data_IF_419300046425
#
_entry.id   IF_419300046425
#
_cell.length_a   1.000
_cell.length_b   1.000
_cell.length_c   1.000
_cell.angle_alpha   90.00
_cell.angle_beta   90.00
_cell.angle_gamma   90.00
#
_symmetry.space_group_name_H-M   'P 1'
#
loop_
_entity.id
_entity.type
_entity.pdbx_description
1 polymer ?
#
# COMPACT_ATOMS: atom_id res chain seq x y z
N UNK A 1 -1.74 -28.01 -1.52
CA UNK A 1 -1.35 -26.58 -0.31
C UNK A 1 -2.67 -26.21 0.33
N UNK A 2 -3.72 -25.67 -0.17
CA UNK A 2 -4.65 -25.17 0.90
C UNK A 2 -5.76 -26.73 1.63
N UNK A 3 -5.55 -27.80 0.84
CA UNK A 3 -6.21 -28.52 1.65
C UNK A 3 -5.54 -29.54 2.72
N UNK A 4 -4.45 -28.79 3.54
CA UNK A 4 -3.39 -29.49 4.22
C UNK A 4 -4.24 -28.56 5.57
N UNK A 5 -3.86 -29.09 6.82
CA UNK A 5 -4.42 -28.47 8.01
C UNK A 5 -3.52 -27.07 8.13
N UNK A 6 -4.31 -25.91 8.32
CA UNK A 6 -4.06 -24.71 9.00
C UNK A 6 -2.61 -25.02 10.25
N UNK A 7 -1.48 -24.32 10.12
CA UNK A 7 -0.31 -24.54 11.05
C UNK A 7 -0.72 -23.28 11.94
N UNK A 8 -0.64 -23.58 12.63
CA UNK A 8 -0.34 -22.51 14.30
C UNK A 8 1.16 -21.89 14.36
N UNK A 9 1.06 -20.63 14.18
CA UNK A 9 2.65 -20.29 14.70
C UNK A 9 2.78 -19.55 16.09
N UNK A 10 3.69 -19.29 16.37
CA UNK A 10 3.85 -18.59 17.74
C UNK A 10 4.08 -16.89 17.57
N UNK A 11 3.16 -15.64 18.12
CA UNK A 11 3.27 -14.63 18.37
C UNK A 11 5.10 -14.33 17.71
N UNK A 12 5.19 -13.23 17.34
CA UNK A 12 6.67 -12.87 16.53
C UNK A 12 6.52 -12.04 15.38
N UNK A 13 7.96 -11.80 15.37
CA UNK A 13 8.33 -11.51 14.00
C UNK A 13 8.48 -12.19 13.09
N UNK A 14 8.06 -12.28 11.35
CA UNK A 14 8.59 -13.05 10.54
C UNK A 14 8.38 -12.58 9.27
N UNK A 15 10.16 -12.49 8.86
CA UNK A 15 10.27 -12.21 7.46
C UNK A 15 8.72 -12.68 6.04
N UNK A 16 8.80 -11.80 5.74
CA UNK A 16 7.46 -11.68 4.44
C UNK A 16 7.58 -11.51 3.26
N UNK A 17 6.95 -12.15 2.47
CA UNK A 17 6.51 -11.81 1.42
C UNK A 17 5.20 -11.10 1.02
N UNK A 18 4.99 -9.66 0.60
CA UNK A 18 3.43 -9.39 0.70
C UNK A 18 3.18 -9.58 -1.07
N UNK A 19 2.26 -10.26 -1.05
CA UNK A 19 1.75 -10.39 -2.52
C UNK A 19 0.66 -8.86 -2.88
N UNK A 20 0.95 -8.54 -4.33
CA UNK A 20 0.26 -6.83 -4.54
C UNK A 20 -1.04 -6.98 -3.74
N UNK A 21 -2.25 -7.55 -4.07
CA UNK A 21 -3.08 -7.64 -3.03
C UNK A 21 -3.54 -7.41 -1.66
N UNK A 22 -2.11 -7.65 -1.00
CA UNK A 22 -2.08 -7.54 0.50
C UNK A 22 -1.31 -5.75 0.60
N UNK A 23 -0.34 -5.51 -0.32
CA UNK A 23 0.33 -4.00 -0.63
C UNK A 23 -1.03 -3.36 -0.84
N UNK A 24 -1.77 -3.81 -1.44
CA UNK A 24 -3.41 -3.03 -1.77
C UNK A 24 -4.09 -2.15 -0.58
N UNK A 25 -3.82 -3.14 0.24
CA UNK A 25 -4.89 -3.32 1.76
C UNK A 25 -3.66 -2.01 2.28
N UNK A 26 -2.32 -1.75 2.57
CA UNK A 26 -1.60 -0.92 2.87
C UNK A 26 -1.79 0.24 2.38
N UNK A 27 -2.14 0.85 1.06
CA UNK A 27 -2.17 1.74 0.38
C UNK A 27 -3.93 2.40 0.63
N UNK A 28 -4.57 1.90 0.62
CA UNK A 28 -6.04 2.06 0.85
C UNK A 28 -6.24 2.42 2.02
N UNK A 29 -5.64 1.89 3.20
CA UNK A 29 -5.62 2.58 4.62
C UNK A 29 -4.64 3.90 4.34
N UNK A 30 -3.84 4.01 3.82
CA UNK A 30 -2.97 5.11 3.46
C UNK A 30 -3.95 6.13 2.67
N UNK A 31 -4.47 5.86 1.68
CA UNK A 31 -5.52 6.28 1.29
C UNK A 31 -6.62 7.42 1.79
N UNK A 32 -7.10 6.89 2.92
CA UNK A 32 -7.99 7.87 3.80
C UNK A 32 -7.14 8.54 4.64
N UNK A 33 -7.27 9.86 3.72
CA UNK A 33 -6.52 10.81 4.37
C UNK A 33 -5.18 11.19 4.71
N UNK A 34 -4.00 10.02 3.59
CA UNK A 34 -2.74 10.38 3.79
C UNK A 34 -2.11 10.81 2.38
N UNK A 35 -3.51 11.38 1.54
CA UNK A 35 -2.87 12.00 0.34
C UNK A 35 -3.31 13.09 -0.21
N UNK A 36 -4.21 13.90 0.50
CA UNK A 36 -5.11 14.80 0.47
C UNK A 36 -4.51 16.01 0.99
N UNK A 37 -4.47 17.14 -0.08
CA UNK A 37 -4.28 18.16 0.38
C UNK A 37 -4.90 18.77 1.66
N UNK A 38 -6.06 19.01 2.21
CA UNK A 38 -6.47 19.41 3.35
C UNK A 38 -6.20 18.55 4.37
N UNK A 39 -6.10 17.36 4.51
CA UNK A 39 -5.21 16.76 5.38
C UNK A 39 -3.78 17.06 5.79
N UNK A 40 -3.10 17.15 5.06
CA UNK A 40 -1.80 17.93 4.90
C UNK A 40 -1.90 19.41 5.67
N UNK A 41 -2.84 19.76 5.03
CA UNK A 41 -2.96 21.36 5.53
C UNK A 41 -3.36 21.19 7.11
N UNK A 42 -4.09 20.67 7.55
CA UNK A 42 -5.03 20.56 8.99
C UNK A 42 -3.83 19.44 9.64
N UNK A 43 -2.98 19.16 9.73
CA UNK A 43 -1.87 18.35 10.10
C UNK A 43 -2.72 16.92 10.59
N UNK A 44 -3.79 16.38 10.29
CA UNK A 44 -4.39 15.35 10.10
C UNK A 44 -3.77 14.15 9.37
N UNK A 45 -3.11 14.00 8.39
CA UNK A 45 -2.59 13.18 7.50
C UNK A 45 -1.82 12.09 8.57
N UNK A 46 -1.86 11.15 8.35
CA UNK A 46 -0.97 9.61 8.68
C UNK A 46 0.19 10.02 8.35
N UNK A 47 0.58 10.93 7.12
CA UNK A 47 1.78 10.74 6.54
C UNK A 47 3.14 12.54 6.91
N UNK A 48 2.35 13.03 8.07
CA UNK A 48 2.83 14.36 8.32
C UNK A 48 4.30 13.98 8.74
N UNK A 49 4.40 12.92 9.42
CA UNK A 49 6.09 12.98 9.57
C UNK A 49 6.98 12.80 8.46
N UNK A 50 6.32 11.89 7.17
CA UNK A 50 7.22 11.99 6.08
C UNK A 50 6.96 13.20 5.30
N UNK A 51 6.05 14.21 5.22
CA UNK A 51 5.97 15.48 4.87
C UNK A 51 7.14 16.80 5.40
N UNK A 52 6.93 16.03 6.95
CA UNK A 52 7.98 17.04 7.56
C UNK A 52 9.87 16.45 7.50
N UNK A 53 9.72 15.75 6.67
CA UNK A 53 10.88 15.20 6.51
C UNK A 53 11.56 14.34 8.25
N UNK A 54 10.89 14.33 8.81
CA UNK A 54 11.26 13.51 10.25
C UNK A 54 10.85 11.95 9.91
N UNK A 55 10.55 11.36 9.11
CA UNK A 55 10.72 9.87 8.83
C UNK A 55 10.95 10.00 7.14
N UNK A 56 11.55 9.07 6.80
CA UNK A 56 11.35 8.44 4.79
C UNK A 56 10.91 6.77 5.31
N UNK A 57 10.83 6.77 3.78
CA UNK A 57 10.10 4.93 3.49
C UNK A 57 11.27 5.36 2.66
N UNK A 58 11.90 3.59 1.94
CA UNK A 58 13.35 3.38 1.54
C UNK A 58 12.98 4.22 0.26
N UNK A 59 14.30 4.30 -0.27
CA UNK A 59 14.11 4.85 -2.08
C UNK A 59 13.57 4.81 -2.41
N UNK A 60 13.89 2.87 -2.76
CA UNK A 60 12.72 2.33 -3.98
C UNK A 60 11.37 2.43 -3.81
N UNK A 61 10.77 3.19 -3.02
CA UNK A 61 9.53 3.35 -2.73
C UNK A 61 9.03 4.95 -3.45
N UNK A 62 8.78 4.69 -4.68
CA UNK A 62 8.12 6.18 -5.59
C UNK A 62 6.51 5.39 -6.26
N UNK A 63 5.98 6.38 -5.24
CA UNK A 63 4.18 6.24 -5.54
C UNK A 63 3.62 7.58 -6.47
N UNK A 64 3.06 7.36 -7.50
CA UNK A 64 2.53 8.26 -8.25
C UNK A 64 0.53 7.89 -8.14
N UNK A 65 -0.07 8.77 -8.14
CA UNK A 65 -1.28 9.04 -8.72
C UNK A 65 -1.33 8.93 -10.51
N UNK A 66 -1.13 8.04 -11.10
CA UNK A 66 -0.90 7.70 -12.69
C UNK A 66 -1.95 7.53 -13.60
N UNK A 67 -2.49 8.79 -13.64
CA UNK A 67 -4.06 8.63 -14.38
C UNK A 67 -4.21 8.72 -15.73
N UNK A 68 -3.08 8.66 -16.27
CA UNK A 68 -2.55 8.23 -17.84
C UNK A 68 -2.82 6.22 -18.49
N UNK A 69 -1.72 5.56 -17.01
CA UNK A 69 -2.66 4.07 -17.19
C UNK A 69 -3.25 3.29 -16.00
N UNK A 70 -4.22 4.27 -15.28
CA UNK A 70 -5.09 3.84 -14.67
C UNK A 70 -6.38 3.64 -15.39
N UNK A 71 -7.44 3.14 -14.56
CA UNK A 71 -8.95 3.00 -15.47
C UNK A 71 -9.86 4.15 -15.42
N UNK A 72 -9.27 5.26 -14.21
CA UNK A 72 -10.09 6.27 -14.16
C UNK A 72 -10.13 7.22 -14.87
N UNK A 73 -11.24 8.05 -15.05
CA UNK A 73 -11.65 9.16 -16.24
C UNK A 73 -10.16 10.30 -15.99
N UNK A 74 -9.83 10.62 -17.05
CA UNK A 74 -9.03 11.69 -17.00
C UNK A 74 -9.63 13.19 -16.75
N UNK A 75 -10.74 13.14 -16.89
CA UNK A 75 -11.34 14.26 -16.45
C UNK A 75 -12.64 14.20 -15.05
N UNK A 76 -12.63 15.34 -14.72
CA UNK A 76 -13.34 15.14 -13.38
C UNK A 76 -14.77 16.03 -13.91
N UNK A 77 -16.00 15.26 -12.92
CA UNK A 77 -17.26 15.65 -12.98
C UNK A 77 -17.58 17.70 -13.30
N UNK A 78 -16.55 18.60 -12.55
CA UNK A 78 -16.52 20.13 -12.90
C UNK A 78 -15.74 20.33 -14.34
N UNK A 79 -15.23 19.58 -14.85
CA UNK A 79 -14.75 19.92 -16.20
C UNK A 79 -13.26 20.13 -16.25
N UNK A 80 -12.34 19.69 -15.14
CA UNK A 80 -10.69 19.88 -15.29
C UNK A 80 -10.12 18.91 -15.87
N UNK A 81 -9.33 18.73 -16.14
CA UNK A 81 -8.35 17.51 -16.82
C UNK A 81 -7.66 17.18 -15.70
N UNK A 82 -7.33 16.28 -15.33
CA UNK A 82 -6.35 15.66 -14.71
C UNK A 82 -4.93 15.44 -15.56
N UNK A 83 -3.61 15.82 -14.63
CA UNK A 83 -2.55 15.49 -15.41
C UNK A 83 -2.53 14.23 -15.75
N UNK A 84 -1.22 13.67 -16.43
CA UNK A 84 -1.10 12.46 -16.86
C UNK A 84 -0.82 11.54 -15.28
N UNK A 85 0.03 11.71 -14.28
CA UNK A 85 0.45 11.84 -13.01
C UNK A 85 0.63 12.87 -12.04
N UNK A 86 0.82 12.55 -10.57
CA UNK A 86 1.37 13.16 -9.64
C UNK A 86 1.82 12.15 -8.84
N UNK A 87 3.03 13.27 -8.54
CA UNK A 87 4.02 11.88 -7.85
C UNK A 87 4.17 12.20 -6.31
N UNK A 88 3.45 11.66 -5.43
CA UNK A 88 2.97 11.81 -4.03
C UNK A 88 4.27 11.52 -3.27
N UNK A 89 4.75 10.28 -3.74
CA UNK A 89 6.23 10.07 -3.16
C UNK A 89 7.41 9.86 -3.98
N UNK A 90 8.73 10.18 -3.73
CA UNK A 90 9.39 10.33 -4.77
C UNK A 90 10.87 9.65 -3.72
N UNK A 91 11.47 8.60 -4.08
CA UNK A 91 12.62 7.99 -3.65
C UNK A 91 12.11 8.12 -2.17
N UNK A 92 11.01 7.68 -1.65
CA UNK A 92 11.03 7.37 -0.22
C UNK A 92 11.06 8.59 0.59
N UNK A 93 10.65 9.89 0.24
CA UNK A 93 10.22 10.96 0.54
C UNK A 93 8.94 11.42 -0.02
N UNK A 94 8.58 12.71 0.38
CA UNK A 94 7.00 13.41 0.16
C UNK A 94 7.41 14.58 -0.92
N UNK A 95 6.12 14.49 -1.93
CA UNK A 95 6.84 15.40 -2.76
C UNK A 95 5.64 16.47 -3.26
N UNK A 96 4.48 15.52 -3.51
CA UNK A 96 2.96 16.38 -4.04
C UNK A 96 1.65 15.62 -3.09
N UNK A 97 0.96 16.25 -3.13
CA UNK A 97 -0.78 15.45 -2.33
C UNK A 97 -1.61 15.47 -3.92
N UNK A 98 -2.92 15.02 -3.49
CA UNK A 98 -4.10 15.14 -4.31
C UNK A 98 -5.15 16.28 -3.89
N UNK A 99 -5.12 17.29 -5.13
CA UNK A 99 -5.83 18.56 -5.03
C UNK A 99 -7.29 18.79 -5.60
N UNK A 100 -8.17 18.52 -4.95
CA UNK A 100 -9.68 18.59 -5.93
C UNK A 100 -10.06 20.09 -5.93
N UNK A 101 -10.95 20.53 -6.27
CA UNK A 101 -11.48 21.67 -6.75
C UNK A 101 -11.87 22.54 -5.77
N UNK A 102 -13.06 21.74 -4.45
CA UNK A 102 -12.59 22.64 -3.32
C UNK A 102 -11.48 22.82 -2.54
N UNK A 103 -10.41 21.65 -2.13
CA UNK A 103 -9.16 22.34 -1.66
C UNK A 103 -8.35 22.99 -2.12
N UNK A 104 -8.45 23.02 -3.88
CA UNK A 104 -8.13 23.81 -4.77
C UNK A 104 -8.55 25.31 -4.27
N UNK A 105 -9.36 25.57 -3.78
CA UNK A 105 -9.99 26.94 -3.55
C UNK A 105 -9.73 27.31 -2.39
N UNK A 106 -10.17 26.53 -1.56
CA UNK A 106 -9.74 26.82 0.16
C UNK A 106 -8.30 27.52 0.08
N UNK A 107 -7.64 26.64 -0.28
CA UNK A 107 -6.00 27.19 0.32
C UNK A 107 -5.20 27.22 -1.29
N UNK A 108 -6.08 28.42 -2.13
CA UNK A 108 -5.48 28.86 -3.43
C UNK A 108 -3.94 27.80 -4.33
N UNK A 109 -5.06 26.84 -4.44
CA UNK A 109 -3.52 25.12 -5.30
C UNK A 109 -4.38 25.57 -6.34
N UNK A 110 -3.35 24.64 -7.11
CA UNK A 110 -3.96 24.38 -8.36
C UNK A 110 -4.82 22.69 -8.50
N UNK A 111 -5.57 22.55 -9.08
CA UNK A 111 -6.59 21.06 -9.19
C UNK A 111 -5.65 20.39 -9.88
N UNK A 112 -5.41 18.88 -9.60
CA UNK A 112 -4.74 17.83 -10.11
C UNK A 112 -5.31 16.51 -9.85
N UNK A 113 -6.66 16.51 -8.85
CA UNK A 113 -7.23 15.06 -9.02
C UNK A 113 -8.87 15.62 -8.68
N UNK A 114 -9.73 14.41 -9.06
CA UNK A 114 -11.19 14.29 -8.81
C UNK A 114 -11.51 14.63 -7.14
N UNK A 115 -10.85 13.70 -6.53
CA UNK A 115 -11.20 14.09 -5.13
C UNK A 115 -9.54 13.80 -4.38
N UNK A 116 -9.32 13.74 -3.19
CA UNK A 116 -8.46 14.26 -2.37
C UNK A 116 -8.15 12.34 -1.85
N UNK A 117 -8.60 11.42 -2.85
CA UNK A 117 -8.29 9.80 -2.90
C UNK A 117 -7.72 9.71 -3.88
N UNK A 118 -6.85 8.68 -4.18
CA UNK A 118 -5.93 8.30 -5.19
C UNK A 118 -7.23 7.23 -5.97
N UNK A 119 -7.56 7.69 -7.32
CA UNK A 119 -8.00 6.51 -8.13
C UNK A 119 -6.91 5.45 -9.21
N UNK A 120 -6.04 6.42 -9.42
CA UNK A 120 -5.27 4.98 -10.30
C UNK A 120 -3.62 5.28 -9.55
N UNK A 121 -3.83 4.81 -8.32
CA UNK A 121 -2.11 4.43 -7.72
C UNK A 121 -1.39 3.83 -8.53
N UNK A 122 -0.65 4.18 -8.38
CA UNK A 122 1.01 3.31 -8.95
C UNK A 122 2.09 3.27 -8.15
N UNK A 123 2.36 2.35 -7.69
CA UNK A 123 4.13 1.85 -7.18
C UNK A 123 4.75 1.62 -7.98
N UNK A 124 6.34 2.47 -8.26
CA UNK A 124 7.04 1.65 -9.15
C UNK A 124 7.48 0.31 -8.76
N UNK A 125 8.23 -0.46 -9.78
CA UNK A 125 8.43 -1.80 -9.38
C UNK A 125 9.49 -1.82 -9.27
N UNK A 126 10.29 -3.26 -8.50
CA UNK A 126 11.33 -3.39 -8.30
C UNK A 126 12.37 -4.11 -9.36
N UNK A 127 13.60 -5.46 -9.11
CA UNK A 127 14.09 -5.63 -9.85
C UNK A 127 13.78 -7.18 -9.51
N UNK A 128 13.64 -7.79 -8.81
CA UNK A 128 13.08 -9.18 -8.37
C UNK A 128 12.00 -9.82 -9.16
N UNK A 129 12.04 -11.09 -9.97
CA UNK A 129 11.13 -11.25 -10.99
C UNK A 129 10.17 -12.10 -9.55
N UNK A 130 8.97 -12.15 -10.32
CA UNK A 130 8.01 -12.98 -9.14
C UNK A 130 8.22 -14.06 -9.02
N UNK A 131 8.71 -14.79 -9.86
CA UNK A 131 8.96 -16.62 -9.75
C UNK A 131 10.13 -16.88 -8.83
N UNK A 132 11.12 -15.75 -8.37
CA UNK A 132 12.32 -15.88 -7.76
C UNK A 132 11.59 -15.65 -5.79
N UNK A 133 10.25 -14.56 -5.98
CA UNK A 133 10.00 -14.91 -4.60
C UNK A 133 10.28 -15.62 -3.48
N UNK A 134 9.36 -16.78 -4.21
CA UNK A 134 10.13 -18.26 -2.90
C UNK A 134 11.13 -18.17 -2.80
N UNK A 135 12.15 -18.11 -3.71
CA UNK A 135 13.60 -18.41 -3.03
C UNK A 135 13.95 -17.78 -2.25
N UNK A 136 13.88 -16.21 -2.41
CA UNK A 136 14.46 -14.87 -2.15
C UNK A 136 13.50 -14.99 -0.70
N UNK A 137 12.32 -15.53 -0.17
CA UNK A 137 11.58 -15.62 0.94
C UNK A 137 12.57 -16.53 2.02
N UNK A 138 13.09 -17.71 1.15
CA UNK A 138 13.36 -18.66 2.05
C UNK A 138 12.29 -19.32 2.46
N UNK A 139 12.71 -18.78 3.77
CA UNK A 139 11.60 -19.16 5.27
C UNK A 139 11.49 -18.12 5.69
N UNK A 140 9.50 -18.03 5.55
CA UNK A 140 8.72 -17.12 6.23
C UNK A 140 7.75 -16.95 6.39
N UNK A 141 6.81 -15.72 5.77
CA UNK A 141 5.22 -15.92 5.16
C UNK A 141 5.21 -15.03 4.13
N UNK A 142 4.58 -16.16 3.36
CA UNK A 142 3.94 -15.55 1.76
C UNK A 142 2.46 -14.97 2.35
N UNK A 143 1.93 -14.02 2.36
CA UNK A 143 1.11 -13.11 2.37
C UNK A 143 0.28 -12.70 1.02
N UNK A 144 -1.00 -13.48 0.67
CA UNK A 144 -1.53 -13.36 -0.20
C UNK A 144 -2.43 -11.98 -0.45
N UNK A 145 -2.77 -11.81 1.09
CA UNK A 145 -4.09 -10.76 1.63
C UNK A 145 -3.99 -10.29 2.96
N UNK A 146 -4.35 -9.33 3.00
CA UNK A 146 -4.39 -8.66 4.53
C UNK A 146 -5.94 -8.00 4.46
N UNK A 147 -6.67 -7.88 5.84
CA UNK A 147 -8.06 -8.05 6.33
C UNK A 147 -8.23 -6.99 7.28
N UNK A 148 -9.18 -5.86 7.24
CA UNK A 148 -9.72 -4.88 8.59
C UNK A 148 -8.19 -4.43 8.84
N UNK A 149 -7.82 -3.94 8.51
CA UNK A 149 -6.71 -2.89 8.53
C UNK A 149 -7.18 -1.56 9.36
N UNK A 150 -6.19 -1.11 10.31
CA UNK A 150 -6.76 0.43 10.78
C UNK A 150 -5.45 0.89 11.55
N UNK A 151 -5.75 2.11 11.51
CA UNK A 151 -4.67 2.76 12.35
C UNK A 151 -4.83 2.33 13.58
N UNK A 152 -3.62 2.01 14.46
CA UNK A 152 -3.78 1.77 16.20
C UNK A 152 -3.42 3.20 16.36
N UNK A 153 -2.36 3.77 15.82
CA UNK A 153 -1.59 5.60 16.07
C UNK A 153 -1.96 5.98 14.57
N UNK A 154 -2.27 6.86 14.00
CA UNK A 154 -2.19 8.23 13.10
C UNK A 154 -1.00 8.35 12.92
N UNK A 155 -0.19 9.11 13.86
CA UNK A 155 0.64 9.80 13.69
C UNK A 155 1.92 9.47 13.56
N UNK A 156 1.93 8.24 14.01
CA UNK A 156 3.29 7.12 13.51
C UNK A 156 3.21 6.51 12.20
N UNK A 157 1.84 6.38 11.47
CA UNK A 157 1.29 5.19 10.82
C UNK A 157 1.82 3.72 11.49
N UNK A 158 1.43 3.71 12.60
CA UNK A 158 1.07 2.54 13.59
C UNK A 158 -0.32 1.61 12.54
N UNK A 159 0.05 0.30 12.12
CA UNK A 159 -1.29 0.01 11.70
C UNK A 159 -1.77 -1.15 12.72
N UNK A 160 -2.82 -2.11 12.58
CA UNK A 160 -3.32 -3.09 12.78
C UNK A 160 -4.22 -3.91 12.17
N UNK A 161 -4.12 -4.92 11.69
CA UNK A 161 -4.85 -5.93 10.86
C UNK A 161 -4.49 -7.31 11.43
N UNK A 162 -5.44 -7.87 10.03
CA UNK A 162 -5.31 -9.62 9.31
C UNK A 162 -4.53 -10.32 8.87
N UNK A 163 -3.93 -10.91 9.21
CA UNK A 163 -3.61 -12.06 8.10
C UNK A 163 -4.61 -13.25 7.86
N UNK A 164 -5.73 -12.83 6.42
CA UNK A 164 -6.76 -13.96 6.60
C UNK A 164 -6.55 -14.77 5.39
N UNK A 165 -6.55 -14.28 4.48
CA UNK A 165 -6.70 -15.52 3.19
C UNK A 165 -5.05 -15.20 2.38
N UNK A 166 -5.57 -16.83 2.15
CA UNK A 166 -3.83 -17.19 1.56
C UNK A 166 -2.47 -16.63 2.24
N UNK A 167 -2.69 -17.17 3.39
CA UNK A 167 -1.29 -17.13 4.06
C UNK A 167 -0.78 -18.56 4.19
N UNK A 168 0.64 -18.20 3.70
CA UNK A 168 1.26 -19.87 4.03
C UNK A 168 2.62 -19.74 4.67
N UNK A 169 3.25 -20.63 5.00
CA UNK A 169 4.66 -21.29 5.66
C UNK A 169 4.87 -21.61 4.61
N UNK A 170 6.50 -21.03 4.55
CA UNK A 170 7.19 -21.06 3.64
C UNK A 170 8.75 -21.83 4.13
N UNK A 171 8.89 -22.80 3.88
CA UNK A 171 10.57 -23.24 4.23
C UNK A 171 11.32 -23.39 3.14
N UNK A 172 12.50 -23.16 3.10
CA UNK A 172 13.46 -23.28 1.58
C UNK A 172 13.01 -22.72 0.15
N UNK A 173 12.20 -22.01 0.56
CA UNK A 173 11.41 -21.39 -0.84
C UNK A 173 10.10 -22.42 -0.66
N UNK A 174 9.55 -23.19 -0.60
CA UNK A 174 8.43 -24.17 -0.59
C UNK A 174 7.27 -23.52 0.07
N UNK A 175 6.14 -23.40 -0.28
CA UNK A 175 4.90 -23.16 0.43
C UNK A 175 4.40 -25.02 1.32
N UNK A 176 4.56 -24.99 2.60
CA UNK A 176 4.65 -25.99 2.93
C UNK A 176 3.66 -26.06 4.09
N UNK A 177 2.23 -25.32 4.19
CA UNK A 177 1.17 -25.31 4.85
C UNK A 177 0.36 -23.98 4.86
N UNK A 178 -1.22 -23.92 4.54
CA UNK A 178 -1.46 -22.00 5.23
C UNK A 178 -1.29 -22.20 6.57
N UNK A 179 -1.35 -21.13 6.95
CA UNK A 179 -1.43 -20.45 8.44
C UNK A 179 -2.61 -20.20 8.97
N UNK A 180 -2.81 -20.00 10.02
CA UNK A 180 -3.92 -19.47 11.10
C UNK A 180 -4.34 -18.75 10.53
N UNK A 181 -5.46 -17.62 10.57
CA UNK A 181 -5.26 -16.19 10.55
C UNK A 181 -4.52 -15.59 11.97
N UNK A 182 -3.96 -14.71 12.20
CA UNK A 182 -3.42 -14.04 12.93
C UNK A 182 -3.27 -12.02 12.72
N UNK A 183 -3.20 -11.47 13.94
CA UNK A 183 -3.60 -9.92 14.12
C UNK A 183 -2.07 -9.96 13.75
N UNK A 184 -1.86 -8.63 13.00
CA UNK A 184 -0.64 -8.06 13.21
C UNK A 184 -0.87 -6.28 14.22
N UNK A 185 0.53 -5.83 14.35
CA UNK A 185 0.51 -4.44 14.40
C UNK A 185 1.83 -4.00 14.31
N UNK A 186 2.25 -2.99 13.13
CA UNK A 186 3.36 -2.35 12.34
C UNK A 186 3.48 -1.10 12.15
N UNK A 187 3.96 -0.65 11.64
CA UNK A 187 4.06 0.43 11.02
C UNK A 187 4.54 0.49 9.63
N UNK A 188 3.74 1.37 8.69
CA UNK A 188 3.86 1.56 7.38
C UNK A 188 5.20 2.41 7.28
N UNK A 189 6.07 2.74 7.98
CA UNK A 189 7.19 3.22 8.25
C UNK A 189 8.35 2.19 8.42
N UNK A 190 8.26 1.26 8.60
CA UNK A 190 8.76 -0.21 9.13
C UNK A 190 8.88 -1.18 7.70
N UNK A 191 7.84 -1.25 7.42
CA UNK A 191 6.95 -2.34 6.28
C UNK A 191 7.60 -1.25 4.77
N UNK A 192 7.27 -0.15 4.45
CA UNK A 192 7.85 0.36 3.50
C UNK A 192 8.93 1.31 3.81
N UNK A 193 9.55 1.01 4.52
CA UNK A 193 11.10 1.66 5.43
C UNK A 193 12.04 0.87 5.50
N UNK A 194 12.49 1.02 6.71
CA UNK A 194 13.74 0.29 7.12
C UNK A 194 13.42 -1.52 6.89
N UNK A 195 12.25 -1.92 6.90
CA UNK A 195 12.35 -3.45 6.64
C UNK A 195 12.23 -4.18 5.17
N UNK A 196 11.85 -2.63 4.58
CA UNK A 196 11.72 -3.47 2.61
C UNK A 196 13.01 -3.99 2.29
N UNK A 197 13.00 -5.10 2.09
CA UNK A 197 14.22 -5.90 1.35
C UNK A 197 14.07 -5.66 -0.45
N UNK A 198 12.96 -6.02 -0.40
CA UNK A 198 13.03 -5.80 -2.45
C UNK A 198 11.64 -5.31 -2.36
N UNK A 199 11.37 -4.76 -4.14
CA UNK A 199 9.91 -4.71 -4.42
C UNK A 199 10.03 -6.11 -5.78
N UNK A 200 9.03 -6.65 -6.18
CA UNK A 200 8.53 -7.28 -7.24
C UNK A 200 8.81 -5.97 -8.53
N UNK A 201 9.43 -7.26 -9.71
CA UNK A 201 9.47 -6.67 -11.40
C UNK A 201 7.91 -6.61 -12.28
N UNK A 202 7.46 -7.55 -11.90
CA UNK A 202 6.06 -7.62 -12.08
C UNK A 202 5.35 -6.95 -10.96
N UNK A 203 3.89 -6.17 -11.79
CA UNK A 203 3.21 -5.04 -11.00
C UNK A 203 1.79 -6.02 -11.37
N UNK A 204 0.50 -5.90 -10.86
CA UNK A 204 -0.80 -6.45 -11.05
C UNK A 204 -1.55 -5.27 -10.81
N UNK A 205 -2.34 -5.23 -12.13
CA UNK A 205 -3.46 -4.23 -12.38
C UNK A 205 -5.03 -4.66 -11.30
N UNK A 206 -4.83 -3.83 -9.77
CA UNK A 206 -5.78 -4.27 -8.91
C UNK A 206 -6.87 -3.36 -9.52
N UNK A 207 -8.32 -3.85 -9.28
CA UNK A 207 -9.53 -2.85 -9.91
C UNK A 207 -10.23 -3.03 -8.04
N UNK A 208 -10.59 -1.72 -7.84
CA UNK A 208 -11.67 -1.71 -7.23
C UNK A 208 -12.78 -2.40 -7.08
N UNK A 209 -13.19 -3.57 -6.29
CA UNK A 209 -14.59 -4.04 -6.13
C UNK A 209 -15.82 -3.09 -5.55
N UNK A 210 -15.90 -1.70 -5.58
CA UNK A 210 -16.62 -0.75 -4.75
C UNK A 210 -17.46 -0.65 -5.97
N UNK A 211 -18.97 -1.11 -5.47
CA UNK A 211 -20.33 -1.03 -6.41
C UNK A 211 -21.28 -0.42 -5.85
N UNK A 212 -21.35 0.02 -4.46
CA UNK A 212 -21.44 1.30 -3.86
C UNK A 212 -22.12 2.56 -4.89
N UNK A 213 -23.17 3.00 -4.97
CA UNK A 213 -24.21 3.67 -5.16
C UNK A 213 -23.43 4.24 -7.49
N UNK A 214 -22.40 3.04 -7.18
CA UNK A 214 -22.21 2.98 -8.87
C UNK A 214 -21.05 1.83 -8.62
N UNK A 215 -20.66 1.13 -10.36
CA UNK A 215 -19.02 0.96 -10.53
C UNK A 215 -17.88 2.08 -10.17
N UNK A 216 -17.02 1.61 -9.45
CA UNK A 216 -15.80 2.21 -9.11
C UNK A 216 -14.90 1.89 -10.34
N UNK A 217 -13.76 3.01 -10.62
CA UNK A 217 -12.89 2.48 -11.81
C UNK A 217 -11.72 3.12 -11.24
N UNK A 218 -11.48 3.28 -9.97
CA UNK A 218 -10.09 3.21 -8.91
C UNK A 218 -9.81 1.45 -9.38
N UNK A 219 -8.05 1.82 -9.28
CA UNK A 219 -7.73 0.34 -9.54
C UNK A 219 -6.25 1.41 -8.89
N UNK A 220 -4.82 -0.01 -8.51
CA UNK A 220 -3.92 0.10 -7.73
C UNK A 220 -2.82 -0.27 -9.03
N UNK A 221 -1.73 -0.11 -9.52
CA UNK A 221 -0.65 -1.19 -10.32
C UNK A 221 0.45 -1.14 -9.48
N UNK A 222 0.48 -2.28 -8.98
CA UNK A 222 1.33 -2.78 -7.19
C UNK A 222 2.28 -3.89 -7.56
N UNK A 223 3.42 -3.65 -7.82
CA UNK A 223 4.24 -4.90 -7.43
C UNK A 223 4.16 -5.52 -5.87
N UNK A 224 4.31 -6.70 -5.61
CA UNK A 224 4.56 -7.28 -4.41
C UNK A 224 5.65 -7.11 -3.94
N UNK A 225 5.94 -6.71 -2.24
CA UNK A 225 7.23 -6.39 -1.38
C UNK A 225 7.42 -7.78 -1.02
N UNK A 226 9.09 -7.84 -0.49
CA UNK A 226 9.87 -8.13 0.69
C UNK A 226 10.27 -7.53 1.55
N UNK A 227 9.80 -8.22 2.47
CA UNK A 227 10.29 -7.10 4.08
C UNK A 227 10.81 -8.14 5.00
N UNK A 228 11.91 -7.79 5.62
CA UNK A 228 12.47 -8.11 6.79
C UNK A 228 11.27 -8.72 7.96
N UNK A 229 10.60 -8.21 8.18
CA UNK A 229 9.49 -8.88 9.19
C UNK A 229 8.19 -7.89 8.81
N UNK A 230 7.34 -8.67 9.33
CA UNK A 230 5.85 -8.40 10.28
C UNK A 230 5.41 -9.02 11.30
N UNK A 231 5.53 -8.01 12.39
CA UNK A 231 5.03 -8.09 13.54
C UNK A 231 4.14 -8.46 14.13
N UNK A 232 3.76 -10.44 13.97
CA UNK A 232 2.54 -10.81 14.56
C UNK A 232 1.81 -10.97 15.89
N UNK A 233 1.07 -10.48 15.97
CA UNK A 233 0.49 -10.76 17.57
C UNK A 233 -0.99 -11.99 17.40
N UNK A 234 -1.43 -11.95 18.90
CA UNK A 234 -2.24 -13.03 19.30
C UNK A 234 -3.56 -12.18 18.66
#
# INVERSE_FOLDING_TARGET
ILARPARAIPPGRYRAYLAPAAVAELFDLLAWGGFGLKDHKTAQTPLLRLARGERHLDPRITLREEHARGLATRFTAEGFFKPEAVTLIAGGRYQDCLVDSRSAKEYSQAVNAAGEGPESLALDPGDIPTAEMPSRLDTGLAIGNLWYLNYADRNDCRITGMTRFATFWVENGEAIAPVKAMRFDDSLYHLLGDRLEGLTRERELLVSPETYEGRSSASALLPGILVSGIDLAL
#
